data_IF_378060207714
#
_entry.id   IF_378060207714
#
_cell.length_a   1.000
_cell.length_b   1.000
_cell.length_c   1.000
_cell.angle_alpha   90.00
_cell.angle_beta   90.00
_cell.angle_gamma   90.00
#
_symmetry.space_group_name_H-M   'P 1'
#
loop_
_entity.id
_entity.type
_entity.pdbx_description
1 polymer ?
#
# COMPACT_ATOMS: atom_id res chain seq x y z
N UNK A 1 2.92 -13.68 13.53
CA UNK A 1 3.46 -12.17 13.66
C UNK A 1 4.96 -11.63 12.36
N UNK A 2 5.93 -12.24 12.33
CA UNK A 2 7.34 -11.76 11.48
C UNK A 2 6.31 -11.46 9.79
N UNK A 3 5.46 -12.03 9.18
CA UNK A 3 5.05 -11.45 7.77
C UNK A 3 4.48 -9.68 8.02
N UNK A 4 3.52 -9.83 8.83
CA UNK A 4 3.22 -8.57 8.37
C UNK A 4 4.17 -7.61 8.73
N UNK A 5 4.88 -7.35 9.66
CA UNK A 5 6.12 -6.50 9.53
C UNK A 5 6.61 -6.26 8.40
N UNK A 6 7.17 -7.06 8.18
CA UNK A 6 7.62 -7.20 6.47
C UNK A 6 7.17 -6.58 5.14
N UNK A 7 6.09 -6.41 5.41
CA UNK A 7 4.82 -6.18 4.13
C UNK A 7 4.56 -4.92 5.12
N UNK A 8 4.01 -3.91 6.29
CA UNK A 8 3.95 -3.25 6.49
C UNK A 8 5.65 -2.39 6.12
N UNK A 9 6.55 -3.05 6.45
CA UNK A 9 7.88 -2.07 6.16
C UNK A 9 8.20 -2.00 4.98
N UNK A 10 7.74 -2.58 4.06
CA UNK A 10 8.38 -3.06 2.37
C UNK A 10 7.05 -1.70 2.32
N UNK A 11 6.27 -1.66 2.12
CA UNK A 11 5.01 -0.50 2.03
C UNK A 11 5.31 0.90 2.40
N UNK A 12 5.84 1.10 3.41
CA UNK A 12 6.34 2.26 4.16
C UNK A 12 7.43 2.70 3.05
N UNK A 13 8.14 1.90 2.85
CA UNK A 13 9.70 2.14 2.00
C UNK A 13 8.93 2.49 1.03
N UNK A 14 8.06 2.09 0.10
CA UNK A 14 7.35 2.48 -1.03
C UNK A 14 6.77 4.03 -1.63
N UNK A 15 5.90 3.93 -0.02
CA UNK A 15 5.14 5.18 -0.02
C UNK A 15 6.35 6.67 0.82
N UNK A 16 7.80 6.16 0.81
CA UNK A 16 8.62 7.20 1.04
C UNK A 16 8.81 7.41 -0.46
N UNK A 17 8.82 7.04 -1.55
CA UNK A 17 9.38 6.93 -2.81
C UNK A 17 8.47 7.17 -4.02
N UNK A 18 7.39 6.98 -3.47
CA UNK A 18 6.28 7.45 -4.83
C UNK A 18 4.70 7.63 -3.85
N UNK A 19 4.16 8.57 -4.53
CA UNK A 19 2.67 8.75 -3.80
C UNK A 19 1.72 7.55 -4.02
N UNK A 20 1.24 7.38 -2.75
CA UNK A 20 0.20 6.17 -2.78
C UNK A 20 -1.10 7.14 -2.39
N UNK A 21 -2.12 6.43 -2.77
CA UNK A 21 -3.65 6.54 -3.22
C UNK A 21 -3.90 5.61 -2.05
N UNK A 22 -5.01 5.41 -1.38
CA UNK A 22 -6.01 4.74 -0.39
C UNK A 22 -7.40 4.48 -1.25
N UNK A 23 -7.82 3.34 -1.57
CA UNK A 23 -8.84 3.38 -1.93
C UNK A 23 -9.83 2.04 -1.12
N UNK A 24 -11.34 2.39 -0.48
CA UNK A 24 -12.56 1.65 0.04
C UNK A 24 -13.59 1.19 -0.49
N UNK A 25 -13.63 0.23 -1.61
CA UNK A 25 -14.91 0.26 -1.91
C UNK A 25 -15.19 -1.19 -1.64
N UNK A 26 -16.21 -1.35 -1.55
CA UNK A 26 -17.43 -2.93 -0.44
C UNK A 26 -16.53 -3.59 0.73
N UNK A 27 -15.86 -2.81 1.05
CA UNK A 27 -14.81 -3.39 2.24
C UNK A 27 -13.35 -4.36 1.60
N UNK A 28 -13.25 -3.64 0.31
CA UNK A 28 -12.15 -4.08 -0.80
C UNK A 28 -11.14 -2.86 -0.06
N UNK A 29 -9.81 -2.85 0.05
CA UNK A 29 -9.16 -1.90 0.29
C UNK A 29 -7.86 -2.00 -1.23
N UNK A 30 -7.53 -0.95 -1.40
CA UNK A 30 -6.92 -0.49 -2.64
C UNK A 30 -5.54 0.37 -2.16
N UNK A 31 -4.63 0.18 -2.61
CA UNK A 31 -2.81 0.65 -2.36
C UNK A 31 -2.73 1.19 -4.18
N UNK A 32 -2.78 2.49 -4.42
CA UNK A 32 -2.34 2.45 -5.64
C UNK A 32 -1.32 3.30 -5.54
N UNK A 33 -0.19 2.97 -5.96
CA UNK A 33 1.10 3.94 -5.89
C UNK A 33 2.08 4.70 -7.72
N UNK A 34 1.59 5.87 -7.48
CA UNK A 34 1.70 6.56 -9.00
C UNK A 34 2.64 6.92 -8.93
N UNK A 35 2.96 7.17 -10.37
CA UNK A 35 4.29 8.12 -10.69
C UNK A 35 5.46 6.90 -11.07
N UNK A 36 5.10 5.58 -11.05
CA UNK A 36 6.19 4.93 -11.66
C UNK A 36 6.48 4.19 -12.96
N UNK A 37 7.37 5.18 -13.03
CA UNK A 37 8.25 5.00 -14.79
C UNK A 37 9.23 3.75 -14.43
N UNK A 38 8.94 2.64 -14.33
CA UNK A 38 9.72 1.06 -14.61
C UNK A 38 10.52 1.39 -15.76
N UNK A 39 10.77 1.94 -17.34
CA UNK A 39 11.92 1.93 -17.86
C UNK A 39 12.91 3.27 -17.22
N UNK A 40 12.93 3.56 -16.20
CA UNK A 40 13.73 4.82 -15.99
C UNK A 40 14.19 4.21 -14.45
N UNK A 41 13.80 3.28 -13.81
CA UNK A 41 14.27 2.61 -12.14
C UNK A 41 15.36 2.09 -12.49
N UNK A 42 16.39 2.31 -11.70
CA UNK A 42 17.58 1.23 -11.70
C UNK A 42 17.59 1.89 -10.44
N UNK A 43 18.85 0.55 -10.10
CA UNK A 43 19.47 0.04 -8.84
C UNK A 43 17.61 -0.02 -7.44
N UNK A 44 18.30 0.18 -6.23
CA UNK A 44 17.08 0.06 -5.19
C UNK A 44 15.88 -0.22 -5.57
N UNK A 45 15.18 1.11 -6.15
CA UNK A 45 13.91 1.61 -6.16
C UNK A 45 13.48 0.41 -7.43
N UNK A 46 14.08 -0.24 -8.16
CA UNK A 46 13.71 -1.35 -9.48
C UNK A 46 14.04 -2.65 -8.78
N UNK A 47 14.69 -3.06 -7.57
CA UNK A 47 14.92 -4.25 -6.53
C UNK A 47 13.34 -3.92 -5.66
N UNK A 48 13.12 -2.37 -4.76
CA UNK A 48 11.45 -2.62 -4.28
C UNK A 48 10.72 -2.47 -5.29
N UNK A 49 10.16 -2.55 -6.28
CA UNK A 49 9.05 -2.49 -7.10
C UNK A 49 8.84 -4.01 -7.47
N UNK A 50 10.18 -5.00 -7.67
CA UNK A 50 10.03 -6.30 -8.16
C UNK A 50 9.58 -7.01 -7.07
N UNK A 51 9.96 -6.73 -6.11
CA UNK A 51 9.24 -7.53 -4.64
C UNK A 51 8.13 -6.94 -3.85
N UNK A 52 7.54 -6.02 -4.61
CA UNK A 52 6.37 -5.82 -4.42
C UNK A 52 5.27 -6.02 -5.55
N UNK A 53 5.86 -6.48 -6.28
CA UNK A 53 5.31 -7.19 -7.83
C UNK A 53 5.17 -8.50 -7.50
N UNK A 54 5.99 -9.20 -6.60
CA UNK A 54 5.77 -10.75 -6.57
C UNK A 54 4.87 -10.90 -5.43
N UNK A 55 3.47 -11.41 -5.94
CA UNK A 55 2.68 -12.19 -4.96
C UNK A 55 3.53 -13.21 -3.77
N UNK A 56 4.24 -14.00 -4.06
CA UNK A 56 4.88 -14.82 -2.85
C UNK A 56 5.37 -13.65 -1.52
N UNK A 57 5.75 -12.30 -1.87
CA UNK A 57 6.47 -11.35 -0.68
C UNK A 57 4.80 -10.92 0.46
N UNK A 58 3.47 -11.54 -0.34
CA UNK A 58 2.59 -11.36 0.50
C UNK A 58 1.90 -12.65 1.66
N UNK A 59 2.43 -13.62 1.09
CA UNK A 59 2.55 -14.88 1.79
C UNK A 59 2.88 -14.85 3.07
N UNK A 60 1.90 -15.18 4.14
CA UNK A 60 2.33 -15.64 5.49
C UNK A 60 1.57 -17.11 5.58
N UNK A 61 2.56 -18.31 6.83
CA UNK A 61 2.82 -19.07 7.44
C UNK A 61 2.79 -19.28 8.90
N UNK A 62 1.89 -20.33 9.51
CA UNK A 62 1.51 -20.39 10.29
C UNK A 62 1.66 -21.81 10.81
N UNK A 63 2.33 -22.48 11.43
CA UNK A 63 2.18 -24.11 11.49
C UNK A 63 1.28 -24.61 9.75
N UNK A 64 0.46 -25.21 9.86
CA UNK A 64 0.01 -25.95 8.67
C UNK A 64 -0.94 -25.14 8.18
N UNK A 65 -1.47 -23.78 8.39
CA UNK A 65 -1.80 -22.61 7.69
C UNK A 65 -0.61 -21.86 6.67
N UNK A 66 -1.77 -21.34 5.69
CA UNK A 66 -0.84 -20.30 4.61
C UNK A 66 -2.36 -19.46 4.00
N UNK A 67 -1.69 -18.21 4.12
CA UNK A 67 -2.47 -17.40 3.08
C UNK A 67 -1.37 -16.44 2.53
N UNK A 68 -2.47 -15.43 2.11
CA UNK A 68 -1.79 -14.33 1.28
C UNK A 68 -2.93 -13.13 1.60
N UNK A 69 -1.88 -12.21 1.92
CA UNK A 69 -2.30 -10.84 2.13
C UNK A 69 -2.85 -9.37 1.55
N UNK A 70 -2.99 -10.31 0.06
CA UNK A 70 -3.00 -9.32 -1.30
C UNK A 70 -3.93 -10.03 -1.93
N UNK A 71 -5.54 -10.15 -2.61
CA UNK A 71 -5.79 -10.85 -3.92
C UNK A 71 -5.67 -10.22 -5.07
N UNK A 72 -4.93 -9.67 -5.34
CA UNK A 72 -4.39 -8.93 -6.79
C UNK A 72 -3.15 -7.52 -6.82
N UNK A 73 -2.50 -7.81 -8.04
CA UNK A 73 -1.18 -6.59 -8.12
C UNK A 73 -1.67 -7.27 -9.41
N UNK A 74 -1.91 -5.44 -10.15
CA UNK A 74 -1.93 -4.99 -11.68
C UNK A 74 -0.62 -3.51 -11.36
N UNK A 75 -0.76 -3.65 -12.64
CA UNK A 75 -0.22 -2.42 -13.40
C UNK A 75 -0.93 -2.01 -14.23
N UNK A 76 -1.29 -0.53 -14.01
CA UNK A 76 -1.82 0.25 -14.64
C UNK A 76 -1.21 1.60 -15.59
N UNK A 77 0.01 1.09 -16.63
CA UNK A 77 0.32 2.58 -17.13
C UNK A 77 1.43 2.69 -16.07
N UNK A 78 1.49 4.12 -15.38
CA UNK A 78 2.50 4.46 -14.65
C UNK A 78 2.14 4.10 -13.07
N UNK A 79 0.92 3.25 -12.65
CA UNK A 79 0.27 2.85 -11.68
C UNK A 79 0.38 1.55 -11.29
N UNK A 80 1.15 1.48 -9.79
CA UNK A 80 1.06 0.26 -9.20
C UNK A 80 -0.13 -0.08 -8.14
N UNK A 81 -1.00 -1.00 -8.98
CA UNK A 81 -2.33 -1.32 -7.68
C UNK A 81 -2.07 -2.03 -6.85
N UNK A 82 -2.10 -2.12 -5.57
CA UNK A 82 -2.36 -3.90 -4.53
C UNK A 82 -3.69 -3.62 -4.06
N UNK A 83 -4.23 -5.02 -4.43
CA UNK A 83 -5.31 -5.33 -4.59
C UNK A 83 -5.25 -6.15 -2.77
N UNK A 84 -6.15 -5.53 -1.45
CA UNK A 84 -5.56 -6.56 -0.52
C UNK A 84 -7.18 -7.19 -0.62
N UNK A 85 -6.96 -8.43 0.50
CA UNK A 85 -7.50 -9.67 0.85
C UNK A 85 -8.44 -8.94 1.21
N UNK A 86 -9.76 -8.98 1.72
CA UNK A 86 -10.80 -8.52 2.56
C UNK A 86 -10.47 -8.47 4.16
N UNK A 87 -10.61 -7.56 4.80
CA UNK A 87 -10.05 -8.00 6.60
C UNK A 87 -10.80 -8.75 7.63
N UNK A 88 -12.29 -9.25 7.22
CA UNK A 88 -13.46 -10.00 7.28
C UNK A 88 -12.34 -11.39 6.62
N UNK A 89 -11.77 -11.86 5.71
CA UNK A 89 -11.12 -12.84 5.58
C UNK A 89 -9.96 -12.94 6.38
N UNK A 90 -9.39 -12.36 6.67
CA UNK A 90 -7.53 -12.22 7.17
C UNK A 90 -8.30 -12.76 8.55
N UNK A 91 -9.45 -11.96 9.62
CA UNK A 91 -9.96 -12.29 10.67
C UNK A 91 -9.95 -13.89 11.17
N UNK A 92 -10.48 -14.31 9.81
CA UNK A 92 -10.18 -16.32 9.92
C UNK A 92 -9.51 -17.06 10.24
N UNK A 93 -7.98 -16.48 10.04
CA UNK A 93 -6.59 -17.08 10.15
C UNK A 93 -6.51 -17.25 11.89
N UNK A 94 -5.69 -18.17 12.10
CA UNK A 94 -4.86 -18.49 13.27
C UNK A 94 -4.35 -16.80 13.38
N UNK A 95 -4.58 -16.14 14.49
CA UNK A 95 -4.10 -14.89 15.21
C UNK A 95 -4.70 -13.98 13.95
N UNK A 96 -5.65 -13.86 13.80
CA UNK A 96 -5.85 -13.27 12.50
C UNK A 96 -7.10 -11.89 13.27
N UNK A 97 -7.24 -12.04 14.08
CA UNK A 97 -8.40 -11.06 14.45
C UNK A 97 -7.14 -9.52 14.84
N UNK A 98 -5.99 -9.96 15.33
CA UNK A 98 -4.63 -8.94 15.87
C UNK A 98 -3.95 -8.61 14.51
N UNK A 99 -3.75 -9.50 13.62
CA UNK A 99 -3.42 -8.85 12.46
C UNK A 99 -4.37 -8.31 11.68
N UNK A 100 -5.81 -8.62 11.73
CA UNK A 100 -6.48 -7.44 10.67
C UNK A 100 -7.01 -6.14 11.51
N UNK A 101 -6.59 -5.69 12.62
CA UNK A 101 -6.33 -4.82 13.36
C UNK A 101 -4.90 -4.08 12.90
N UNK A 102 -4.29 -4.56 12.96
CA UNK A 102 -2.76 -4.43 12.68
C UNK A 102 -2.76 -3.55 10.87
N UNK A 103 -3.61 -4.27 9.87
CA UNK A 103 -3.21 -4.32 8.69
C UNK A 103 -4.24 -2.76 9.17
N UNK A 104 -5.47 -2.76 9.53
CA UNK A 104 -6.49 -1.66 9.54
C UNK A 104 -5.70 -0.44 10.21
N UNK A 105 -5.22 -0.31 11.31
CA UNK A 105 -4.37 0.13 11.86
C UNK A 105 -3.33 1.33 10.99
N UNK A 106 -2.89 0.59 10.37
CA UNK A 106 -1.81 1.15 8.87
C UNK A 106 -2.51 1.70 7.98
N UNK A 107 -3.55 1.15 7.10
CA UNK A 107 -4.59 1.68 6.92
C UNK A 107 -4.85 3.21 6.80
N UNK A 108 -5.46 3.41 8.57
CA UNK A 108 -5.82 4.59 8.72
C UNK A 108 -4.44 5.51 8.95
N UNK A 109 -3.15 4.97 9.20
CA UNK A 109 -2.01 6.00 9.21
C UNK A 109 -1.79 6.20 7.55
N UNK A 110 -1.34 5.51 6.79
CA UNK A 110 -1.38 6.11 5.62
C UNK A 110 -2.62 7.20 5.39
N UNK A 111 -4.07 6.64 5.44
CA UNK A 111 -4.56 7.66 5.16
C UNK A 111 -4.60 9.27 5.49
N UNK A 112 -3.69 8.76 7.00
CA UNK A 112 -3.43 10.51 7.45
C UNK A 112 -2.39 11.00 6.98
N UNK A 113 -1.22 10.42 6.17
CA UNK A 113 -0.11 10.24 5.68
C UNK A 113 -0.69 11.38 4.07
N UNK A 114 -1.35 10.83 3.37
CA UNK A 114 -1.86 11.10 2.13
C UNK A 114 -2.82 12.11 2.13
N UNK A 115 -3.66 12.66 2.79
CA UNK A 115 -4.37 13.63 3.32
C UNK A 115 -3.64 15.03 3.64
N UNK A 116 -2.22 14.37 4.49
CA UNK A 116 -1.30 15.76 4.96
C UNK A 116 -0.57 16.27 3.71
N UNK A 117 -0.26 14.93 2.63
CA UNK A 117 0.39 15.47 1.25
C UNK A 117 -0.28 16.48 0.28
N UNK A 118 -1.47 16.27 0.69
CA UNK A 118 -2.38 17.30 -0.53
C UNK A 118 -2.41 18.55 0.38
N UNK A 119 -1.60 19.43 1.25
CA UNK A 119 -1.47 21.06 1.22
C UNK A 119 -0.32 21.18 0.77
N UNK A 120 -0.48 21.23 -0.51
CA UNK A 120 0.40 22.90 -0.92
C UNK A 120 0.32 22.80 -2.15
N UNK A 121 -0.88 23.19 -2.53
CA UNK A 121 -1.17 24.31 -3.96
C UNK A 121 -1.68 25.60 -3.86
N UNK A 122 -1.26 26.39 -3.58
CA UNK A 122 -0.80 28.13 -3.35
C UNK A 122 -2.16 28.68 -3.71
N UNK A 123 -3.20 29.07 -2.76
CA UNK A 123 -3.72 29.91 -3.35
C UNK A 123 -2.94 31.00 -3.50
N UNK A 124 -2.80 31.37 -5.15
CA UNK A 124 -2.49 32.45 -5.65
C UNK A 124 -3.72 33.05 -6.73
N UNK A 125 -4.59 33.46 -6.18
CA UNK A 125 -5.72 34.68 -6.93
C UNK A 125 -6.14 35.15 -6.18
N UNK A 126 -5.44 36.46 -5.73
CA UNK A 126 -5.75 37.36 -4.73
C UNK A 126 -4.73 38.37 -4.51
N UNK A 127 -4.90 39.56 -5.61
CA UNK A 127 -4.54 40.54 -5.49
C UNK A 127 -3.20 41.03 -6.85
N UNK A 128 -3.48 42.18 -7.36
CA UNK A 128 -4.04 43.47 -7.22
C UNK A 128 -3.62 44.17 -8.20
N UNK A 129 -4.46 45.21 -8.67
CA UNK A 129 -3.73 46.71 -9.40
C UNK A 129 -3.59 46.62 -10.64
N UNK A 130 -4.48 47.65 -11.79
CA UNK A 130 -4.88 48.68 -11.94
C UNK A 130 -6.20 48.61 -12.68
#
# INVERSE_FOLDING_TARGET
MAAWMAIEDLWLRLVSRFTVKLSCQHGIHELTFVGIKTATLEGHASRLLNLVADPNTYSWHVQEHRGQFIDGIDYQGSELILQLKPLTHIQRWPDGEQMACEVKSFMLRLQGLVSRGSTSTLANAGGASL
#
